data_IF_905119335174
#
_entry.id   IF_905119335174
#
_cell.length_a   1.000
_cell.length_b   1.000
_cell.length_c   1.000
_cell.angle_alpha   90.00
_cell.angle_beta   90.00
_cell.angle_gamma   90.00
#
_symmetry.space_group_name_H-M   'P 1'
#
loop_
_entity.id
_entity.type
_entity.pdbx_description
1 polymer ?
#
# COMPACT_ATOMS: atom_id res chain seq x y z
N UNK A 1 7.36 12.44 2.62
CA UNK A 1 6.69 11.24 3.41
C UNK A 1 7.34 10.63 4.46
N UNK A 2 6.94 9.60 5.56
CA UNK A 2 7.97 9.59 6.44
C UNK A 2 8.88 8.95 6.17
N UNK A 3 10.15 9.03 6.93
CA UNK A 3 11.66 8.11 6.35
C UNK A 3 11.78 7.01 7.60
N UNK A 4 10.78 6.66 8.11
CA UNK A 4 10.59 5.35 9.29
C UNK A 4 11.26 5.83 10.59
N UNK A 5 12.01 6.82 10.79
CA UNK A 5 12.83 7.83 12.23
C UNK A 5 11.61 8.21 13.15
N UNK A 6 11.68 8.43 14.25
CA UNK A 6 10.90 8.31 15.10
C UNK A 6 10.76 10.20 15.57
N UNK A 7 11.92 10.18 15.33
CA UNK A 7 12.47 11.60 15.72
C UNK A 7 11.75 13.06 14.77
N UNK A 8 11.94 11.67 13.25
CA UNK A 8 11.54 13.37 12.28
C UNK A 8 9.77 12.77 11.57
N UNK A 9 9.37 11.92 12.63
CA UNK A 9 7.94 11.99 12.53
C UNK A 9 6.54 13.61 12.30
N UNK A 10 7.02 13.79 13.47
CA UNK A 10 6.65 15.26 13.60
C UNK A 10 6.38 16.46 12.67
N UNK A 11 7.33 16.13 11.78
CA UNK A 11 7.67 16.78 10.43
C UNK A 11 7.41 16.05 9.38
N UNK A 12 6.80 14.85 9.24
CA UNK A 12 6.75 13.97 8.14
C UNK A 12 5.34 14.44 7.77
N UNK A 13 4.75 14.37 6.10
CA UNK A 13 4.06 14.21 5.87
C UNK A 13 2.73 13.37 6.17
N UNK A 14 3.64 12.36 6.22
CA UNK A 14 2.86 11.16 7.13
C UNK A 14 3.33 10.69 8.18
N UNK A 15 2.68 11.53 9.26
CA UNK A 15 2.93 11.36 10.80
C UNK A 15 1.82 10.28 11.31
N UNK A 16 1.08 10.12 10.70
CA UNK A 16 -0.12 9.14 11.18
C UNK A 16 0.44 7.86 10.53
N UNK A 17 1.81 7.12 10.13
CA UNK A 17 2.23 6.03 9.75
C UNK A 17 2.18 5.08 10.55
N UNK A 18 2.09 3.94 10.55
CA UNK A 18 1.30 3.02 11.35
C UNK A 18 2.03 2.18 10.89
N UNK A 19 3.00 1.51 9.86
CA UNK A 19 3.97 0.62 9.28
C UNK A 19 5.20 0.54 9.68
N UNK A 20 5.93 0.11 10.42
CA UNK A 20 7.52 -0.06 10.86
C UNK A 20 8.10 -0.96 9.77
N UNK A 21 8.53 -0.17 8.68
CA UNK A 21 9.19 -0.39 7.78
C UNK A 21 10.78 -0.37 8.01
N UNK A 22 11.00 0.08 8.98
CA UNK A 22 12.78 0.45 9.34
C UNK A 22 13.75 -0.59 9.95
N UNK A 23 14.49 -1.36 9.00
CA UNK A 23 15.26 -2.48 9.37
C UNK A 23 15.03 -3.48 8.91
N UNK A 24 15.93 -4.34 9.11
CA UNK A 24 15.65 -6.03 8.40
C UNK A 24 15.67 -7.15 9.32
N UNK A 25 15.16 -7.00 10.26
CA UNK A 25 15.66 -7.80 11.93
C UNK A 25 14.17 -8.27 12.44
N UNK A 26 13.09 -8.04 11.49
CA UNK A 26 11.37 -9.01 11.40
C UNK A 26 11.96 -10.47 11.01
N UNK A 27 10.71 -11.13 10.93
CA UNK A 27 10.61 -12.34 10.96
C UNK A 27 11.11 -12.93 9.53
N UNK A 28 11.82 -13.29 8.88
CA UNK A 28 12.37 -13.57 7.75
C UNK A 28 12.67 -12.49 7.22
N UNK A 29 13.17 -11.27 7.71
CA UNK A 29 13.78 -10.06 7.21
C UNK A 29 15.09 -10.10 7.01
N UNK A 30 15.44 -9.31 5.86
CA UNK A 30 16.92 -9.42 5.65
C UNK A 30 17.67 -8.91 4.18
N UNK A 31 18.40 -8.58 3.92
CA UNK A 31 19.13 -8.05 2.55
C UNK A 31 19.40 -9.43 1.96
N UNK A 32 18.27 -9.11 0.63
CA UNK A 32 18.31 -10.46 0.06
C UNK A 32 19.21 -9.98 -1.51
N UNK A 33 20.19 -10.69 -2.05
CA UNK A 33 21.02 -10.31 -3.31
C UNK A 33 20.39 -10.28 -4.05
N UNK A 34 19.22 -11.13 -4.65
CA UNK A 34 18.79 -10.81 -6.14
C UNK A 34 17.21 -11.15 -5.59
N UNK A 35 16.12 -10.70 -6.88
CA UNK A 35 14.44 -11.60 -6.43
C UNK A 35 14.93 -12.79 -6.68
N UNK A 36 15.98 -13.64 -7.44
CA UNK A 36 15.69 -15.32 -6.68
C UNK A 36 15.75 -15.71 -5.88
N UNK A 37 16.37 -15.01 -4.98
CA UNK A 37 16.41 -15.77 -3.65
C UNK A 37 15.30 -15.04 -2.59
N UNK A 38 14.73 -13.93 -3.06
CA UNK A 38 13.53 -13.55 -2.11
C UNK A 38 12.49 -14.54 -2.79
N UNK A 39 12.14 -14.50 -4.09
CA UNK A 39 11.27 -15.56 -4.43
C UNK A 39 11.43 -16.74 -4.18
N UNK A 40 12.63 -17.36 -3.54
CA UNK A 40 13.02 -18.63 -2.87
C UNK A 40 12.49 -18.51 -1.69
N UNK A 41 12.88 -17.76 -0.57
CA UNK A 41 12.10 -17.50 0.70
C UNK A 41 10.55 -17.32 0.62
N UNK A 42 9.92 -16.88 -0.14
CA UNK A 42 8.67 -16.53 -0.16
C UNK A 42 8.10 -17.93 -0.55
N UNK A 43 8.34 -18.78 -1.63
CA UNK A 43 7.91 -20.08 -2.23
C UNK A 43 7.93 -21.19 -0.73
N UNK A 44 8.92 -21.09 -0.24
CA UNK A 44 9.28 -21.79 1.13
C UNK A 44 8.30 -21.57 2.17
N UNK A 45 8.18 -20.02 2.42
CA UNK A 45 6.86 -19.49 3.61
C UNK A 45 5.67 -20.13 3.00
N UNK A 46 5.52 -20.22 1.61
CA UNK A 46 4.00 -20.70 1.07
C UNK A 46 3.34 -22.33 1.71
N UNK A 47 2.27 -22.65 1.86
CA UNK A 47 1.71 -23.70 2.39
C UNK A 47 2.19 -24.55 1.01
N UNK A 48 2.61 -25.82 1.30
CA UNK A 48 3.06 -26.66 0.28
C UNK A 48 2.07 -27.62 -0.41
N UNK A 49 0.81 -27.81 0.39
CA UNK A 49 -0.25 -28.23 -0.03
C UNK A 49 -1.16 -27.43 -0.46
N UNK A 50 -1.34 -26.02 -0.74
CA UNK A 50 -2.07 -24.89 -1.76
C UNK A 50 -0.94 -24.32 -2.99
N UNK A 51 -0.96 -24.96 -4.06
CA UNK A 51 -0.25 -24.46 -5.28
C UNK A 51 -1.03 -23.28 -6.00
N UNK A 52 -2.75 -23.33 -5.68
CA UNK A 52 -2.97 -22.32 -6.01
C UNK A 52 -3.62 -20.91 -5.16
N UNK A 53 -4.49 -19.84 -5.87
CA UNK A 53 -4.40 -18.63 -5.31
C UNK A 53 -2.49 -18.21 -4.64
N UNK A 54 -1.82 -18.30 -4.98
CA UNK A 54 -0.55 -17.43 -4.39
C UNK A 54 -0.75 -16.01 -4.99
N UNK A 55 -0.48 -15.58 -3.54
CA UNK A 55 -0.66 -14.15 -3.61
C UNK A 55 -0.10 -13.48 -2.54
N UNK A 56 0.58 -12.49 -2.84
CA UNK A 56 1.92 -11.21 -2.57
C UNK A 56 1.48 -10.34 -2.62
N UNK A 57 1.66 -9.07 -1.48
CA UNK A 57 1.06 -7.62 -1.17
C UNK A 57 2.73 -7.54 -1.11
N UNK A 58 3.00 -6.47 -1.97
CA UNK A 58 4.40 -5.75 -1.68
C UNK A 58 3.96 -4.11 -1.02
N UNK A 59 4.59 -3.76 0.23
CA UNK A 59 4.26 -2.85 1.10
C UNK A 59 5.34 -2.45 1.57
N UNK A 60 5.20 -1.71 2.52
CA UNK A 60 6.48 -1.04 3.42
C UNK A 60 6.77 0.70 3.54
N UNK A 61 7.50 0.83 3.21
CA UNK A 61 7.56 2.44 3.15
C UNK A 61 6.84 3.11 1.50
N UNK A 62 7.98 2.74 0.75
CA UNK A 62 7.41 2.40 -0.68
C UNK A 62 7.70 1.29 -1.47
N UNK A 63 6.70 0.72 -2.21
CA UNK A 63 7.44 -0.90 -2.77
C UNK A 63 8.02 -0.07 -4.32
N UNK A 64 7.52 0.51 -4.88
CA UNK A 64 8.00 0.93 -6.02
C UNK A 64 9.26 1.52 -6.14
N UNK A 65 10.71 1.78 -4.78
CA UNK A 65 11.53 2.18 -5.16
C UNK A 65 12.07 0.77 -5.47
N UNK A 66 11.88 -0.12 -5.15
CA UNK A 66 12.47 -1.65 -5.03
C UNK A 66 12.20 -2.80 -6.11
N UNK A 67 10.65 -2.31 -6.22
CA UNK A 67 9.82 -3.66 -6.97
C UNK A 67 10.07 -3.02 -8.81
N UNK A 68 10.90 -4.13 -8.75
CA UNK A 68 11.93 -3.92 -10.47
C UNK A 68 11.40 -5.21 -11.45
N UNK A 69 11.00 -5.34 -12.43
CA UNK A 69 10.81 -5.89 -13.88
C UNK A 69 11.58 -7.73 -13.42
N UNK A 70 12.75 -7.67 -13.06
CA UNK A 70 13.33 -8.66 -12.93
C UNK A 70 12.43 -9.47 -11.54
N UNK A 71 11.92 -9.11 -10.50
CA UNK A 71 11.40 -9.26 -9.08
C UNK A 71 10.11 -10.04 -9.55
N UNK A 72 9.20 -8.82 -10.32
CA UNK A 72 8.09 -9.40 -11.23
C UNK A 72 7.98 -10.35 -11.62
N UNK A 73 8.79 -10.61 -12.53
CA UNK A 73 8.89 -11.72 -13.49
C UNK A 73 9.11 -12.76 -12.83
N UNK A 74 10.26 -12.87 -11.90
CA UNK A 74 10.47 -14.21 -10.83
C UNK A 74 9.12 -14.46 -9.90
N UNK A 75 8.31 -13.73 -9.32
CA UNK A 75 7.49 -13.67 -8.88
C UNK A 75 6.25 -14.72 -10.02
N UNK A 76 6.19 -13.82 -11.01
CA UNK A 76 5.01 -14.45 -12.22
C UNK A 76 5.61 -16.13 -12.40
N UNK A 77 6.76 -16.34 -12.70
CA UNK A 77 7.28 -17.88 -12.18
C UNK A 77 6.98 -18.70 -11.54
N UNK A 78 6.74 -18.09 -10.24
CA UNK A 78 6.58 -18.97 -9.11
C UNK A 78 4.61 -18.73 -9.09
N UNK A 79 4.13 -18.42 -10.37
CA UNK A 79 2.37 -18.34 -10.42
C UNK A 79 2.32 -17.39 -9.07
N UNK A 80 2.95 -16.20 -8.46
CA UNK A 80 2.60 -15.60 -7.32
C UNK A 80 1.38 -14.28 -7.77
N UNK A 81 0.27 -13.93 -7.82
CA UNK A 81 -0.62 -12.60 -8.00
C UNK A 81 0.13 -11.82 -7.30
N UNK A 82 0.57 -10.70 -7.59
CA UNK A 82 0.99 -9.30 -7.15
C UNK A 82 0.28 -8.22 -7.55
N UNK A 83 0.57 -7.89 -6.15
CA UNK A 83 -0.41 -6.60 -5.16
C UNK A 83 0.28 -5.77 -4.86
N UNK A 84 0.25 -4.40 -5.25
CA UNK A 84 1.27 -3.22 -4.69
C UNK A 84 -0.07 -2.44 -3.79
N UNK A 85 0.57 -1.84 -2.39
CA UNK A 85 0.33 -0.92 -1.32
C UNK A 85 1.04 0.32 -1.99
N UNK A 86 0.41 1.67 -2.91
CA UNK A 86 1.85 2.30 -3.09
C UNK A 86 0.95 3.77 -2.35
N UNK A 87 1.84 4.95 -2.49
CA UNK A 87 1.45 6.27 -2.15
C UNK A 87 1.09 7.24 -3.49
N UNK A 88 1.07 6.07 -4.67
CA UNK A 88 1.25 6.88 -6.43
C UNK A 88 1.89 7.89 -6.54
N UNK A 89 3.01 7.85 -5.91
CA UNK A 89 4.29 8.97 -6.00
C UNK A 89 4.81 8.57 -7.18
N UNK A 90 5.28 7.22 -7.80
CA UNK A 90 6.18 6.50 -9.10
C UNK A 90 5.28 5.89 -9.32
N UNK A 91 5.84 5.98 -10.98
CA UNK A 91 4.94 5.08 -12.11
C UNK A 91 4.63 3.58 -11.79
N UNK A 92 3.63 2.94 -11.42
CA UNK A 92 3.96 1.46 -11.79
C UNK A 92 4.37 0.26 -12.70
N UNK A 93 5.52 -0.58 -12.42
CA UNK A 93 5.97 -0.91 -13.62
C UNK A 93 4.87 -1.95 -14.46
N UNK A 94 5.57 -2.73 -15.46
CA UNK A 94 3.99 -3.39 -16.09
C UNK A 94 4.34 -4.54 -15.52
N UNK A 95 3.42 -5.51 -15.65
CA UNK A 95 3.08 -6.67 -14.58
C UNK A 95 2.45 -6.63 -13.09
N UNK A 96 1.90 -5.78 -12.89
CA UNK A 96 1.40 -5.99 -11.27
C UNK A 96 -0.05 -6.14 -11.62
N UNK A 97 -0.79 -7.00 -10.81
CA UNK A 97 -2.03 -7.78 -11.06
C UNK A 97 -2.92 -6.96 -10.16
N UNK A 98 -2.76 -6.10 -9.14
CA UNK A 98 -3.40 -5.42 -8.22
C UNK A 98 -2.94 -3.98 -7.41
N UNK A 99 -3.56 -3.19 -8.12
CA UNK A 99 -2.98 -1.86 -7.00
C UNK A 99 -3.26 -1.12 -6.46
N UNK A 100 -3.29 -1.04 -4.75
CA UNK A 100 -3.68 0.00 -4.35
C UNK A 100 -3.43 1.39 -3.64
N UNK A 101 -3.54 2.25 -4.25
CA UNK A 101 -2.92 3.43 -4.13
C UNK A 101 -3.63 4.52 -2.64
N UNK A 102 -2.68 4.78 -1.99
CA UNK A 102 -3.19 5.46 -0.98
C UNK A 102 -2.42 6.95 -1.13
N UNK A 103 -3.32 8.19 -1.36
CA UNK A 103 -2.83 9.42 -1.49
C UNK A 103 -2.47 10.31 -0.60
N UNK A 104 -1.38 10.81 -0.70
CA UNK A 104 -0.48 11.25 0.77
C UNK A 104 -0.45 12.94 0.08
N UNK A 105 -1.08 13.99 1.29
CA UNK A 105 -0.75 15.26 1.13
C UNK A 105 0.41 16.06 0.68
N UNK A 106 0.44 17.23 -0.16
CA UNK A 106 1.21 17.75 -0.82
C UNK A 106 2.11 16.86 -1.79
N UNK A 107 1.69 15.85 -2.29
CA UNK A 107 2.50 14.82 -2.94
C UNK A 107 1.93 14.86 -4.51
N UNK A 108 2.77 14.75 -5.58
CA UNK A 108 2.20 14.23 -7.33
C UNK A 108 1.82 12.95 -7.48
N UNK A 109 0.69 13.08 -7.78
CA UNK A 109 0.03 11.43 -8.09
C UNK A 109 0.65 11.41 -9.51
N UNK A 110 1.53 10.11 -9.33
CA UNK A 110 1.60 9.36 -11.13
C UNK A 110 0.54 7.98 -11.46
N UNK A 111 0.35 7.94 -10.17
CA UNK A 111 -0.59 6.68 -10.51
C UNK A 111 -2.05 7.12 -10.95
N UNK A 112 -2.37 7.09 -12.01
CA UNK A 112 -4.21 7.92 -11.92
C UNK A 112 -5.07 6.76 -12.42
N UNK A 113 -4.96 5.56 -12.29
CA UNK A 113 -5.98 4.04 -12.70
C UNK A 113 -5.35 2.62 -11.80
N UNK A 114 -5.89 2.28 -11.10
CA UNK A 114 -5.89 1.21 -10.28
C UNK A 114 -7.40 0.55 -10.34
N UNK A 115 -6.59 -0.56 -9.02
CA UNK A 115 -8.31 -1.50 -8.67
C UNK A 115 -8.77 -1.02 -7.13
N UNK A 116 -8.02 -0.28 -6.45
CA UNK A 116 -8.32 0.46 -5.16
C UNK A 116 -7.75 1.56 -4.91
N UNK A 117 -7.80 2.95 -4.67
CA UNK A 117 -7.91 3.93 -4.10
C UNK A 117 -8.46 3.78 -2.75
N UNK A 118 -7.19 3.91 -1.82
CA UNK A 118 -7.33 3.74 -0.85
C UNK A 118 -7.18 4.93 0.56
N UNK A 119 -8.12 5.59 0.92
CA UNK A 119 -8.16 6.75 1.74
C UNK A 119 -8.02 6.92 3.23
N UNK A 120 -7.26 7.00 3.75
CA UNK A 120 -6.95 7.11 5.26
C UNK A 120 -7.74 8.40 6.08
N UNK A 121 -8.90 8.29 6.31
CA UNK A 121 -10.26 9.48 7.11
C UNK A 121 -9.66 9.68 8.78
N UNK A 122 -9.87 10.73 9.26
CA UNK A 122 -9.92 12.22 8.33
C UNK A 122 -8.58 12.48 8.08
N UNK A 123 -8.38 13.21 7.27
CA UNK A 123 -7.02 14.11 7.04
C UNK A 123 -8.06 15.74 6.27
N UNK A 124 -6.98 16.77 7.37
CA UNK A 124 -6.93 18.11 7.25
C UNK A 124 -6.44 18.65 6.08
N UNK A 125 -5.43 18.29 5.07
CA UNK A 125 -4.68 19.11 4.23
C UNK A 125 -5.27 17.70 3.21
N UNK A 126 -6.08 16.70 2.46
CA UNK A 126 -6.78 16.14 1.52
C UNK A 126 -7.97 16.17 1.89
N UNK A 127 -8.80 15.59 0.60
CA UNK A 127 -10.35 15.27 0.72
C UNK A 127 -10.40 14.28 -0.09
N UNK A 128 -11.45 13.23 0.09
CA UNK A 128 -11.61 12.01 -0.57
C UNK A 128 -11.80 12.29 -2.18
N UNK A 129 -13.04 13.26 -2.18
CA UNK A 129 -13.52 14.60 -3.06
C UNK A 129 -12.72 14.47 -4.43
N UNK A 130 -11.36 15.23 -4.14
CA UNK A 130 -10.45 15.26 -5.23
C UNK A 130 -9.86 14.52 -5.87
N UNK A 131 -9.98 12.94 -5.44
CA UNK A 131 -9.88 12.05 -6.10
C UNK A 131 -10.53 11.45 -6.94
N UNK A 132 -11.60 11.34 -6.74
CA UNK A 132 -12.66 10.94 -7.41
C UNK A 132 -13.03 11.11 -8.84
N UNK A 133 -12.36 11.75 -9.35
CA UNK A 133 -12.14 11.63 -10.67
C UNK A 133 -11.24 10.82 -11.62
N UNK A 134 -10.42 9.90 -10.65
CA UNK A 134 -9.60 9.16 -10.82
C UNK A 134 -9.81 7.82 -11.54
N UNK A 135 -9.24 7.17 -12.16
CA UNK A 135 -9.73 5.83 -12.51
C UNK A 135 -9.45 4.16 -12.06
N UNK A 136 -10.12 4.33 -10.83
CA UNK A 136 -10.28 3.35 -10.12
C UNK A 136 -11.34 2.45 -9.41
N UNK A 137 -11.54 1.11 -9.87
CA UNK A 137 -12.50 0.63 -9.87
C UNK A 137 -13.16 0.48 -8.55
N UNK A 138 -12.31 0.67 -7.15
CA UNK A 138 -12.86 0.58 -5.67
C UNK A 138 -12.55 1.94 -5.33
N UNK A 139 -12.94 2.21 -4.26
CA UNK A 139 -12.82 3.62 -3.24
C UNK A 139 -13.18 3.43 -1.83
N UNK A 140 -12.32 3.29 -1.26
CA UNK A 140 -12.72 2.87 0.08
C UNK A 140 -11.78 4.10 1.36
N UNK A 141 -12.70 4.37 2.09
CA UNK A 141 -11.98 5.10 3.12
C UNK A 141 -11.87 3.77 4.41
N UNK A 142 -10.27 4.64 4.81
CA UNK A 142 -10.04 3.66 5.92
C UNK A 142 -9.91 4.89 6.87
N UNK A 143 -10.39 4.37 8.07
CA UNK A 143 -10.55 5.02 9.31
C UNK A 143 -9.05 5.46 9.90
N UNK A 144 -8.87 6.23 10.36
CA UNK A 144 -6.82 6.48 11.01
C UNK A 144 -7.03 5.99 12.15
N UNK A 145 -6.05 5.42 12.31
CA UNK A 145 -5.35 4.59 13.47
C UNK A 145 -5.07 5.81 14.25
N UNK A 146 -5.58 5.97 15.42
CA UNK A 146 -5.02 7.12 16.52
C UNK A 146 -5.85 7.50 17.75
N UNK A 147 -5.05 7.72 18.78
CA UNK A 147 -6.03 7.87 20.13
C UNK A 147 -7.64 8.02 20.05
N UNK A 148 -8.33 8.57 19.16
CA UNK A 148 -9.49 9.19 18.46
C UNK A 148 -10.06 8.37 17.80
N UNK A 149 -9.24 7.09 17.30
CA UNK A 149 -10.66 6.24 16.37
C UNK A 149 -11.76 5.38 16.20
N UNK A 150 -12.39 5.61 17.36
CA UNK A 150 -13.87 5.78 17.83
C UNK A 150 -14.66 6.35 16.72
N UNK A 151 -13.77 8.02 16.98
CA UNK A 151 -14.48 8.98 16.26
C UNK A 151 -14.12 8.86 14.99
N UNK A 152 -12.78 8.65 14.36
CA UNK A 152 -12.61 8.35 13.38
C UNK A 152 -13.35 7.45 12.59
N UNK A 153 -13.56 6.50 13.19
CA UNK A 153 -14.92 5.44 12.48
C UNK A 153 -16.18 5.77 12.32
N UNK A 154 -16.41 6.94 13.13
CA UNK A 154 -18.16 7.35 13.17
C UNK A 154 -17.99 8.19 11.96
N UNK A 155 -17.24 8.93 11.90
CA UNK A 155 -16.83 9.97 10.77
C UNK A 155 -16.74 9.11 9.25
N UNK A 156 -15.89 8.29 9.02
CA UNK A 156 -16.19 7.29 7.73
C UNK A 156 -16.60 6.55 7.82
N UNK A 157 -17.40 6.14 8.65
CA UNK A 157 -18.87 5.78 8.24
C UNK A 157 -19.85 6.56 7.63
N UNK A 158 -20.01 7.60 8.34
CA UNK A 158 -21.04 9.33 8.48
C UNK A 158 -20.35 9.70 6.84
N UNK A 159 -19.57 9.93 6.87
CA UNK A 159 -18.80 10.06 4.92
C UNK A 159 -19.07 8.79 4.12
N UNK A 160 -19.03 7.54 4.25
CA UNK A 160 -19.66 7.06 3.38
C UNK A 160 -21.16 6.54 2.93
N UNK A 161 -21.83 6.95 3.97
CA UNK A 161 -23.07 7.20 3.90
C UNK A 161 -23.78 8.23 3.12
N UNK A 162 -23.04 8.97 3.53
CA UNK A 162 -23.01 10.18 2.47
C UNK A 162 -22.70 10.13 1.26
N UNK A 163 -21.39 9.80 0.78
CA UNK A 163 -20.99 9.46 -0.18
C UNK A 163 -20.88 8.17 -1.05
N UNK A 164 -22.23 7.14 -1.81
CA UNK A 164 -21.80 6.12 -2.27
C UNK A 164 -20.95 5.45 -3.01
N UNK A 165 -20.07 6.24 -3.67
CA UNK A 165 -18.92 5.79 -4.16
C UNK A 165 -17.42 5.06 -3.05
N UNK A 166 -18.09 5.87 -1.87
CA UNK A 166 -16.89 5.05 -1.35
C UNK A 166 -17.44 4.07 -0.22
N UNK A 167 -16.56 3.10 -0.21
CA UNK A 167 -16.71 1.73 0.98
C UNK A 167 -16.21 2.26 2.16
N UNK A 168 -16.42 0.94 3.19
CA UNK A 168 -15.85 1.59 4.41
C UNK A 168 -14.70 0.09 4.44
#
# INVERSE_FOLDING_TARGET
LWNGREQDRANAICSFCDTDFVGTDGSFGGKYPDAKSLVNTLEQLWPKNNTTNRYVICTGGEPLLQLDEVLIKCLHEKQFTIAIETNGTIPVPAGIDWICMSPKPNTVIEVTKGNELKFVFPQSAIHPSEYEHLDFENFYIQPMDSPTLKENMKLALDYCLSNPKWKL
#
